data_IF_069102127170
#
_entry.id   IF_069102127170
#
_cell.length_a   1.000
_cell.length_b   1.000
_cell.length_c   1.000
_cell.angle_alpha   90.00
_cell.angle_beta   90.00
_cell.angle_gamma   90.00
#
_symmetry.space_group_name_H-M   'P 1'
#
loop_
_entity.id
_entity.type
_entity.pdbx_description
1 polymer ?
#
# COMPACT_ATOMS: atom_id res chain seq x y z
N UNK A 1 -24.13 -20.99 3.05
CA UNK A 1 -22.75 -20.49 3.12
C UNK A 1 -22.10 -20.18 1.82
N UNK A 2 -21.01 -18.96 1.13
CA UNK A 2 -20.79 -18.55 0.59
C UNK A 2 -19.40 -18.73 0.67
N UNK A 3 -18.41 -18.86 0.70
CA UNK A 3 -16.93 -18.32 0.71
C UNK A 3 -16.22 -17.32 -0.39
N UNK A 4 -16.30 -16.42 0.02
CA UNK A 4 -15.78 -15.15 -0.35
C UNK A 4 -14.20 -14.54 -0.16
N UNK A 5 -13.06 -14.51 -1.08
CA UNK A 5 -11.42 -13.58 -1.16
C UNK A 5 -11.67 -12.49 -1.06
N UNK A 6 -11.10 -12.03 -0.55
CA UNK A 6 -10.68 -10.18 0.03
C UNK A 6 -9.12 -9.89 -0.19
N UNK A 7 -8.49 -8.81 -0.30
CA UNK A 7 -6.92 -8.30 -0.22
C UNK A 7 -7.44 -7.11 0.47
N UNK A 8 -6.49 -7.37 1.73
CA UNK A 8 -6.16 -7.22 2.17
C UNK A 8 -4.62 -5.97 3.11
N UNK A 9 -4.47 -4.96 2.70
CA UNK A 9 -5.27 -3.83 3.07
C UNK A 9 -5.94 -3.66 1.76
N UNK A 10 -7.21 -2.57 1.93
CA UNK A 10 -8.24 -2.76 0.55
C UNK A 10 -7.09 -1.43 0.45
N UNK A 11 -6.49 -0.51 0.68
CA UNK A 11 -5.77 0.32 0.28
C UNK A 11 -4.62 0.20 0.92
N UNK A 12 -3.06 -0.02 0.07
CA UNK A 12 -2.05 0.04 0.49
C UNK A 12 -1.14 1.52 -0.19
N UNK A 13 -0.23 1.85 1.07
CA UNK A 13 0.51 2.99 1.07
C UNK A 13 1.88 2.53 0.80
N UNK A 14 2.25 3.16 0.11
CA UNK A 14 3.80 2.72 -0.35
C UNK A 14 4.75 4.51 0.00
N UNK A 15 6.15 4.20 0.42
CA UNK A 15 6.52 6.05 0.09
C UNK A 15 7.76 5.72 -0.47
N UNK A 16 8.10 6.69 -1.61
CA UNK A 16 9.19 6.85 -2.44
C UNK A 16 10.95 6.55 -1.78
N UNK A 17 11.69 5.95 -1.69
CA UNK A 17 13.20 5.82 -1.47
C UNK A 17 14.40 5.79 -2.50
N UNK A 18 15.26 6.01 -2.80
CA UNK A 18 16.17 5.51 -3.41
C UNK A 18 17.14 4.57 -2.96
N UNK A 19 16.89 3.98 -2.03
CA UNK A 19 17.81 2.46 -1.77
C UNK A 19 17.45 1.75 -2.78
N UNK A 20 18.59 1.36 -3.56
CA UNK A 20 18.05 0.07 -4.57
C UNK A 20 18.55 -1.11 -3.94
N UNK A 21 19.33 -1.58 -2.46
CA UNK A 21 19.66 -2.11 -2.06
C UNK A 21 18.26 -3.05 -1.16
N UNK A 22 17.82 -1.98 -0.22
CA UNK A 22 16.60 -2.52 0.77
C UNK A 22 15.38 -1.45 0.80
N UNK A 23 14.56 -2.47 1.03
CA UNK A 23 13.19 -1.73 1.46
C UNK A 23 13.03 -1.81 2.68
N UNK A 24 11.98 -1.67 3.52
CA UNK A 24 10.91 -1.97 4.95
C UNK A 24 9.70 -1.92 4.44
N UNK A 25 9.03 -2.73 4.90
CA UNK A 25 7.54 -2.76 4.89
C UNK A 25 6.96 -1.64 6.06
N UNK A 26 5.98 -0.99 5.86
CA UNK A 26 5.11 -0.18 6.30
C UNK A 26 4.20 -0.70 7.27
N UNK A 27 3.61 0.37 8.27
CA UNK A 27 3.07 -0.14 9.08
C UNK A 27 1.52 -0.91 8.27
N UNK A 28 0.83 -2.01 9.18
CA UNK A 28 0.26 -2.69 8.46
C UNK A 28 -1.21 -2.45 9.54
N UNK A 29 -0.88 -1.62 11.19
CA UNK A 29 -2.40 -1.55 11.83
C UNK A 29 -1.66 0.13 12.19
N UNK A 30 -2.52 0.47 12.55
CA UNK A 30 -2.85 2.26 13.24
C UNK A 30 -2.07 2.25 14.33
N UNK A 31 -1.27 3.02 14.50
CA UNK A 31 -0.35 3.30 15.41
C UNK A 31 1.10 2.36 15.34
N UNK A 32 1.48 1.01 14.93
CA UNK A 32 2.73 0.87 14.92
C UNK A 32 3.27 1.52 14.08
N UNK A 33 4.60 1.09 14.26
CA UNK A 33 5.83 2.18 14.03
C UNK A 33 6.95 1.32 13.40
N UNK A 34 6.90 1.08 11.96
CA UNK A 34 7.75 0.37 11.23
C UNK A 34 9.04 0.29 11.95
N UNK A 35 9.73 -0.86 12.07
CA UNK A 35 11.59 -0.75 12.44
C UNK A 35 12.13 -0.56 11.98
N UNK A 36 13.28 0.66 12.54
CA UNK A 36 14.47 0.75 11.98
C UNK A 36 15.22 -0.03 11.40
N UNK A 37 16.30 0.22 11.02
CA UNK A 37 16.81 1.66 10.10
C UNK A 37 16.15 1.56 8.81
N UNK A 38 15.37 3.47 8.66
CA UNK A 38 14.73 3.23 7.52
C UNK A 38 15.78 4.22 6.29
N UNK A 39 16.65 4.44 6.38
CA UNK A 39 18.12 4.93 5.89
C UNK A 39 18.91 3.45 5.45
N UNK A 40 19.62 3.32 4.31
CA UNK A 40 20.50 2.44 3.95
C UNK A 40 21.82 2.69 4.77
N UNK A 41 22.31 1.34 5.40
CA UNK A 41 23.38 1.56 6.32
C UNK A 41 24.65 1.23 5.21
N UNK A 42 24.08 0.55 4.25
CA UNK A 42 25.08 -0.04 3.26
C UNK A 42 25.25 0.89 2.48
N UNK A 43 24.95 2.16 1.60
CA UNK A 43 24.50 3.49 0.83
C UNK A 43 24.41 4.50 1.51
N UNK A 44 25.15 5.50 2.59
CA UNK A 44 24.92 6.59 3.04
C UNK A 44 24.30 7.64 2.32
N UNK A 45 23.39 8.17 2.78
CA UNK A 45 22.71 9.44 2.14
C UNK A 45 21.36 8.63 1.79
N UNK A 46 21.48 7.55 1.15
CA UNK A 46 19.91 6.97 0.96
C UNK A 46 19.28 6.35 1.50
N UNK A 47 17.87 6.57 1.36
CA UNK A 47 16.43 6.20 2.32
C UNK A 47 15.74 4.60 1.62
N UNK A 48 15.65 3.56 2.52
CA UNK A 48 14.97 2.54 2.17
C UNK A 48 13.52 3.31 1.51
N UNK A 49 13.09 2.56 0.38
CA UNK A 49 11.74 2.93 -0.33
C UNK A 49 10.27 1.68 0.88
N UNK A 50 9.50 2.38 1.14
CA UNK A 50 8.67 1.73 1.83
C UNK A 50 7.76 0.91 1.23
N UNK A 51 7.66 0.09 1.73
CA UNK A 51 6.22 -1.14 0.88
C UNK A 51 5.07 -1.29 1.00
N UNK A 52 3.98 -1.69 0.36
CA UNK A 52 3.08 -1.96 1.15
C UNK A 52 3.13 -3.39 0.71
N UNK A 53 2.66 -4.22 2.03
CA UNK A 53 1.86 -6.19 2.01
C UNK A 53 0.70 -6.13 1.70
N UNK A 54 0.28 -6.63 0.77
CA UNK A 54 -0.81 -7.31 0.68
C UNK A 54 -1.03 -8.65 1.09
N UNK A 55 -1.89 -9.00 1.40
CA UNK A 55 -2.89 -10.28 1.83
C UNK A 55 -3.98 -10.78 1.69
N UNK A 56 -4.16 -11.51 1.33
CA UNK A 56 -5.44 -12.40 0.96
C UNK A 56 -5.99 -13.11 1.61
N UNK A 57 -7.61 -12.67 2.43
CA UNK A 57 -8.01 -13.67 3.70
C UNK A 57 -9.16 -13.92 2.88
N UNK A 58 -9.70 -15.87 3.19
CA UNK A 58 -10.74 -15.78 3.18
C UNK A 58 -12.34 -15.86 4.51
N UNK A 59 -13.28 -15.81 3.75
CA UNK A 59 -14.16 -15.34 4.44
C UNK A 59 -15.55 -16.46 3.85
N UNK A 60 -16.22 -16.61 5.06
CA UNK A 60 -17.92 -17.22 4.89
C UNK A 60 -18.40 -16.23 5.21
N UNK A 61 -19.53 -16.38 4.18
CA UNK A 61 -20.96 -15.35 4.02
C UNK A 61 -22.04 -16.03 3.84
N UNK A 62 -22.97 -15.74 5.39
CA UNK A 62 -24.17 -16.43 5.26
C UNK A 62 -25.19 -15.57 4.19
N UNK A 63 -26.41 -16.28 4.58
CA UNK A 63 -27.70 -15.89 3.80
C UNK A 63 -28.22 -14.11 3.65
N UNK A 64 -27.76 -13.77 5.29
CA UNK A 64 -28.03 -12.13 5.40
C UNK A 64 -26.96 -11.57 5.47
N UNK A 65 -25.42 -12.00 4.49
CA UNK A 65 -24.35 -10.91 4.21
C UNK A 65 -23.43 -10.73 5.32
N UNK A 66 -23.41 -11.08 6.50
CA UNK A 66 -22.28 -11.42 7.72
C UNK A 66 -21.50 -12.00 7.33
N UNK A 67 -20.15 -11.64 7.49
CA UNK A 67 -18.96 -12.23 6.84
C UNK A 67 -18.18 -12.67 8.04
N UNK A 68 -17.75 -13.87 7.98
CA UNK A 68 -16.87 -14.25 8.93
C UNK A 68 -15.33 -14.61 8.34
N UNK A 69 -14.38 -13.80 9.08
CA UNK A 69 -12.67 -14.63 8.43
C UNK A 69 -12.62 -15.89 8.98
N UNK A 70 -12.14 -16.74 8.25
CA UNK A 70 -12.23 -18.40 8.05
C UNK A 70 -10.07 -18.09 8.69
N UNK A 71 -9.63 -17.41 7.39
CA UNK A 71 -8.48 -17.51 7.24
C UNK A 71 -7.08 -16.99 6.27
N UNK A 72 -6.36 -16.65 6.70
CA UNK A 72 -5.18 -15.81 5.65
C UNK A 72 -4.74 -17.20 4.15
N UNK A 73 -5.13 -16.72 3.07
CA UNK A 73 -4.81 -17.38 2.01
C UNK A 73 -3.23 -17.52 1.56
N UNK A 74 -2.56 -18.60 2.06
CA UNK A 74 -0.81 -18.14 1.54
C UNK A 74 -1.05 -18.90 0.17
N UNK A 75 -0.07 -19.14 -0.41
CA UNK A 75 0.53 -20.41 -1.33
C UNK A 75 0.70 -21.75 -1.01
N UNK A 76 0.31 -22.25 -1.89
CA UNK A 76 0.91 -23.44 -1.37
C UNK A 76 0.90 -24.53 -2.89
N UNK A 77 0.93 -26.10 -2.26
CA UNK A 77 1.24 -26.72 -3.28
C UNK A 77 -0.31 -26.89 -4.78
N UNK A 78 -1.45 -26.90 -3.80
CA UNK A 78 -2.55 -26.40 -4.63
C UNK A 78 -3.12 -25.06 -4.62
N UNK A 79 -2.72 -24.01 -3.88
CA UNK A 79 -3.17 -22.42 -4.22
C UNK A 79 -1.94 -21.88 -4.28
N UNK A 80 -2.53 -21.03 -5.63
CA UNK A 80 -1.46 -20.34 -6.78
C UNK A 80 -2.39 -19.14 -6.30
N UNK A 81 -1.94 -17.74 -5.78
CA UNK A 81 -1.48 -16.25 -5.74
C UNK A 81 -0.95 -16.01 -6.88
N UNK A 82 -1.47 -15.54 -7.94
CA UNK A 82 -1.76 -14.37 -9.52
C UNK A 82 -1.80 -12.86 -9.24
N UNK A 83 -0.87 -12.28 -8.23
CA UNK A 83 -0.93 -10.80 -7.86
C UNK A 83 -0.76 -9.69 -9.75
N UNK A 84 -1.74 -9.13 -9.79
CA UNK A 84 -1.64 -7.65 -10.92
C UNK A 84 -1.87 -6.60 -10.70
N UNK A 85 -1.00 -5.59 -10.74
CA UNK A 85 -0.85 -4.36 -9.95
C UNK A 85 -0.63 -3.16 -11.17
N UNK A 86 -1.49 -2.47 -11.91
CA UNK A 86 -0.90 -1.38 -12.71
C UNK A 86 -1.31 0.43 -12.07
N UNK A 87 -0.01 0.69 -11.81
CA UNK A 87 0.44 1.94 -11.38
C UNK A 87 0.45 2.84 -12.44
N UNK A 88 -0.39 3.93 -12.52
CA UNK A 88 -0.40 5.21 -13.10
C UNK A 88 -0.27 6.51 -12.41
N UNK A 89 0.77 7.83 -13.00
CA UNK A 89 0.98 8.86 -12.23
C UNK A 89 0.12 9.62 -13.33
N UNK A 90 -1.41 10.23 -13.37
CA UNK A 90 -1.47 11.06 -14.45
C UNK A 90 -1.61 13.26 -13.68
N UNK A 91 -0.79 13.04 -13.10
CA UNK A 91 -0.55 14.56 -12.08
C UNK A 91 -0.06 15.39 -13.39
N UNK A 92 0.68 14.98 -14.36
CA UNK A 92 1.16 16.27 -15.68
C UNK A 92 -0.13 16.03 -16.11
N UNK A 93 -0.87 14.96 -16.57
CA UNK A 93 -2.26 15.22 -17.17
C UNK A 93 -3.79 16.18 -16.55
N UNK A 94 -3.35 16.56 -15.53
CA UNK A 94 -4.74 16.98 -14.51
C UNK A 94 -4.47 18.52 -14.67
N UNK A 95 -5.91 19.22 -14.45
CA UNK A 95 -5.54 20.64 -14.57
C UNK A 95 -4.85 21.05 -13.19
N UNK A 96 -4.13 22.25 -14.31
CA UNK A 96 -3.27 23.09 -12.66
C UNK A 96 -4.27 23.01 -11.62
N UNK A 97 -4.09 22.72 -10.37
CA UNK A 97 -4.61 22.57 -8.99
C UNK A 97 -4.97 24.52 -9.03
N UNK A 98 -6.06 24.57 -8.19
CA UNK A 98 -6.54 25.74 -8.52
C UNK A 98 -5.61 26.69 -6.91
N UNK A 99 -5.32 27.63 -7.18
CA UNK A 99 -4.56 28.57 -6.08
C UNK A 99 -5.86 28.10 -5.10
N UNK A 100 -4.62 27.46 -3.51
CA UNK A 100 -5.40 27.04 -2.28
C UNK A 100 -6.35 28.21 -1.49
N UNK A 101 -7.30 28.38 -1.73
CA UNK A 101 -8.35 29.59 -0.71
C UNK A 101 -8.86 30.57 -1.23
N UNK A 102 -9.91 31.26 -0.74
CA UNK A 102 -10.58 32.54 -1.33
C UNK A 102 -9.53 33.39 -2.45
N UNK A 103 -8.17 33.85 -1.98
CA UNK A 103 -8.17 34.98 -2.35
C UNK A 103 -5.97 34.63 -2.39
N UNK A 104 -5.67 33.66 -2.47
CA UNK A 104 -4.35 32.85 -2.18
C UNK A 104 -3.89 32.75 -3.52
N UNK A 105 -2.59 33.09 -4.22
CA UNK A 105 -1.74 32.27 -4.76
C UNK A 105 -0.82 31.95 -4.04
N UNK A 106 -0.50 30.51 -4.58
CA UNK A 106 0.71 30.24 -4.82
C UNK A 106 0.88 28.90 -5.61
N UNK A 107 1.92 28.41 -6.15
CA UNK A 107 2.89 26.99 -6.47
C UNK A 107 4.15 26.58 -6.51
N UNK A 108 4.91 27.58 -7.64
CA UNK A 108 6.20 28.03 -7.54
C UNK A 108 7.10 29.43 -8.23
N UNK A 109 7.42 29.68 -6.74
CA UNK A 109 8.49 30.91 -7.70
C UNK A 109 9.76 30.47 -7.17
N UNK A 110 10.35 29.73 -7.89
CA UNK A 110 11.90 29.54 -7.36
C UNK A 110 12.30 28.37 -7.95
#
# INVERSE_FOLDING_TARGET
MKTIYRIYPSIGIARIGNSEASYFVGPESPGVVPEKPHRDDSSPGKIKPQAARFRVYQFTRNEFGEETLEREVTPDEKTHIKWSVHLVNRKAAAGQFPQGGPSAPPRNDG
#
